data_IF_095299338080
#
_entry.id   IF_095299338080
#
_cell.length_a   1.000
_cell.length_b   1.000
_cell.length_c   1.000
_cell.angle_alpha   90.00
_cell.angle_beta   90.00
_cell.angle_gamma   90.00
#
_symmetry.space_group_name_H-M   'P 1'
#
loop_
_entity.id
_entity.type
_entity.pdbx_description
1 polymer ?
#
# COMPACT_ATOMS: atom_id res chain seq x y z
N UNK A 1 -9.49 29.90 -36.86
CA UNK A 1 -9.26 29.48 -37.89
C UNK A 1 -8.84 30.38 -38.48
N UNK A 2 -8.27 31.76 -39.16
CA UNK A 2 -8.63 32.47 -40.06
C UNK A 2 -7.28 32.88 -40.84
N UNK A 3 -6.25 32.10 -40.49
CA UNK A 3 -4.83 33.07 -41.37
C UNK A 3 -4.71 32.39 -42.31
N UNK A 4 -5.74 31.42 -42.89
CA UNK A 4 -4.91 30.32 -44.09
C UNK A 4 -5.70 30.86 -45.48
N UNK A 5 -6.95 31.54 -45.00
CA UNK A 5 -7.35 32.10 -46.08
C UNK A 5 -7.26 33.72 -47.25
N UNK A 6 -6.30 34.32 -45.86
CA UNK A 6 -5.69 35.65 -46.72
C UNK A 6 -4.45 35.31 -47.76
N UNK A 7 -3.72 33.88 -47.21
CA UNK A 7 -2.67 33.61 -48.04
C UNK A 7 -2.80 33.38 -49.54
N UNK A 8 -4.05 33.14 -49.77
CA UNK A 8 -4.64 32.22 -50.32
C UNK A 8 -4.85 33.47 -51.83
N UNK A 9 -5.54 34.69 -51.31
CA UNK A 9 -6.17 35.72 -51.57
C UNK A 9 -5.12 36.70 -52.42
N UNK A 10 -3.49 36.72 -52.34
CA UNK A 10 -2.94 37.82 -52.53
C UNK A 10 -1.96 36.74 -53.90
N UNK A 11 -2.06 35.58 -54.00
CA UNK A 11 -1.35 35.10 -55.25
C UNK A 11 -1.73 35.23 -56.22
N UNK A 12 -3.15 36.22 -56.72
CA UNK A 12 -4.00 35.74 -57.90
C UNK A 12 -3.75 37.01 -58.57
N UNK A 13 -3.42 38.02 -58.10
CA UNK A 13 -3.05 39.35 -58.26
C UNK A 13 -2.34 39.53 -59.29
N UNK A 14 -1.13 38.73 -59.70
CA UNK A 14 0.14 38.89 -60.19
C UNK A 14 0.47 37.77 -61.85
N UNK A 15 -0.68 37.76 -62.31
CA UNK A 15 -0.49 37.55 -63.66
C UNK A 15 -1.36 38.03 -64.25
N UNK A 16 -1.79 39.34 -64.28
CA UNK A 16 -2.33 39.84 -65.38
C UNK A 16 -1.37 41.58 -66.12
N UNK A 17 -0.40 40.98 -66.57
CA UNK A 17 0.21 42.29 -66.79
C UNK A 17 1.33 42.27 -68.02
N UNK A 18 1.36 41.92 -68.99
CA UNK A 18 2.41 42.25 -70.16
C UNK A 18 2.47 42.01 -71.55
N UNK A 19 1.26 42.17 -71.92
CA UNK A 19 1.00 42.35 -73.51
C UNK A 19 0.71 43.75 -74.18
N UNK A 20 1.87 44.26 -75.02
CA UNK A 20 1.61 44.96 -75.78
C UNK A 20 3.00 46.36 -75.83
N UNK A 21 4.08 46.30 -77.03
CA UNK A 21 4.36 47.37 -77.91
C UNK A 21 4.84 46.75 -78.58
N UNK A 22 3.17 46.58 -79.67
CA UNK A 22 3.95 46.69 -81.24
C UNK A 22 4.77 47.93 -81.95
N UNK A 23 5.92 47.55 -82.47
CA UNK A 23 6.77 48.44 -83.17
C UNK A 23 5.91 48.78 -84.73
N UNK A 24 5.75 50.10 -84.43
CA UNK A 24 5.99 50.15 -86.21
C UNK A 24 6.76 51.85 -86.57
N UNK A 25 7.33 51.48 -87.14
CA UNK A 25 7.62 52.60 -88.72
C UNK A 25 8.97 53.56 -88.49
N UNK A 26 9.90 53.18 -89.45
CA UNK A 26 10.65 54.53 -90.01
C UNK A 26 11.30 53.56 -90.80
N UNK A 27 11.30 54.18 -92.45
CA UNK A 27 11.46 53.51 -93.45
C UNK A 27 12.77 54.41 -93.84
N UNK A 28 13.83 53.39 -94.80
CA UNK A 28 14.20 54.23 -95.84
C UNK A 28 15.30 52.63 -96.22
N UNK A 29 15.09 52.06 -97.87
CA UNK A 29 15.73 52.39 -98.87
C UNK A 29 17.22 52.03 -98.60
N UNK A 30 18.30 51.31 -99.20
CA UNK A 30 17.97 50.62 -100.24
C UNK A 30 19.46 50.20 -100.69
N UNK A 31 19.35 48.82 -101.61
CA UNK A 31 21.30 48.23 -101.82
C UNK A 31 22.08 48.64 -100.98
N UNK A 32 22.60 47.15 -100.51
CA UNK A 32 23.76 46.54 -101.12
C UNK A 32 23.76 44.91 -100.73
N UNK A 33 23.34 44.16 -101.56
CA UNK A 33 23.27 42.81 -101.17
C UNK A 33 24.55 41.82 -101.07
N UNK A 34 25.36 41.71 -100.65
CA UNK A 34 26.49 40.54 -100.74
C UNK A 34 26.79 40.56 -99.49
N UNK A 35 27.53 41.29 -98.99
CA UNK A 35 28.29 41.48 -97.41
C UNK A 35 27.64 40.53 -96.66
N UNK A 36 26.31 40.98 -95.89
CA UNK A 36 25.40 40.91 -94.94
C UNK A 36 24.93 39.55 -94.97
N UNK A 37 25.17 38.47 -96.01
CA UNK A 37 24.71 37.43 -95.31
C UNK A 37 25.80 36.94 -95.07
N UNK A 38 27.20 36.75 -95.18
CA UNK A 38 28.17 36.14 -94.47
C UNK A 38 28.16 36.05 -92.85
N UNK A 39 27.98 37.39 -93.10
CA UNK A 39 28.06 38.21 -91.13
C UNK A 39 26.41 37.48 -90.66
N UNK A 40 25.14 37.63 -91.14
CA UNK A 40 24.54 36.93 -90.45
C UNK A 40 24.40 35.27 -90.31
N UNK A 41 25.31 34.66 -91.14
CA UNK A 41 25.21 33.28 -91.04
C UNK A 41 26.62 32.62 -90.16
N UNK A 42 27.65 33.70 -89.71
CA UNK A 42 28.43 33.38 -88.65
C UNK A 42 27.48 34.19 -87.21
N UNK A 43 26.83 35.08 -87.34
CA UNK A 43 26.26 35.27 -86.18
C UNK A 43 24.68 34.74 -85.70
N UNK A 44 24.11 34.10 -86.92
CA UNK A 44 23.60 32.87 -86.02
C UNK A 44 24.24 31.63 -85.90
N UNK A 45 25.28 31.29 -86.02
CA UNK A 45 26.21 30.18 -85.12
C UNK A 45 26.85 30.18 -84.05
N UNK A 46 26.97 31.75 -83.84
CA UNK A 46 27.25 31.94 -82.45
C UNK A 46 25.91 32.18 -81.67
N UNK A 47 25.12 32.83 -82.17
CA UNK A 47 23.77 32.20 -81.19
C UNK A 47 23.20 30.99 -81.10
N UNK A 48 23.38 30.08 -81.82
CA UNK A 48 23.09 29.11 -81.65
C UNK A 48 23.71 28.22 -80.87
N UNK A 49 25.29 28.33 -80.57
CA UNK A 49 26.25 27.93 -79.81
C UNK A 49 26.23 28.83 -78.75
N UNK A 50 25.54 29.74 -78.45
CA UNK A 50 25.15 30.28 -76.38
C UNK A 50 24.06 29.58 -76.32
N UNK A 51 22.61 29.81 -76.95
CA UNK A 51 21.86 29.12 -76.77
C UNK A 51 22.07 27.58 -76.21
N UNK A 52 22.75 27.33 -76.88
CA UNK A 52 23.23 25.95 -76.16
C UNK A 52 23.85 25.43 -74.95
N UNK A 53 24.69 26.35 -74.94
CA UNK A 53 25.78 26.69 -73.67
C UNK A 53 24.55 27.01 -72.37
N UNK A 54 23.35 27.79 -72.53
CA UNK A 54 22.41 28.27 -71.37
C UNK A 54 21.74 26.85 -71.28
N UNK A 55 21.29 26.49 -72.37
CA UNK A 55 20.39 25.48 -71.90
C UNK A 55 21.08 24.03 -71.19
N UNK A 56 22.58 23.76 -71.19
CA UNK A 56 23.53 23.06 -70.46
C UNK A 56 23.24 23.69 -69.19
N UNK A 57 23.84 24.62 -69.13
CA UNK A 57 23.88 25.32 -67.83
C UNK A 57 22.39 25.22 -67.16
N UNK A 58 21.42 25.85 -67.68
CA UNK A 58 20.20 24.87 -66.76
C UNK A 58 20.02 23.53 -66.66
N UNK A 59 20.21 22.85 -67.32
CA UNK A 59 20.33 21.32 -66.87
C UNK A 59 21.04 21.41 -65.79
N UNK A 60 22.44 21.71 -65.80
CA UNK A 60 23.79 21.75 -64.67
C UNK A 60 22.92 22.24 -63.36
N UNK A 61 22.11 23.73 -63.22
CA UNK A 61 21.53 23.91 -62.48
C UNK A 61 19.65 23.44 -61.86
N UNK A 62 19.24 22.62 -62.76
CA UNK A 62 18.48 21.67 -62.37
C UNK A 62 18.71 20.59 -61.64
N UNK A 63 19.49 19.87 -62.33
CA UNK A 63 20.17 18.84 -61.46
C UNK A 63 21.09 18.73 -60.13
N UNK A 64 21.93 20.15 -60.09
CA UNK A 64 22.25 20.58 -58.66
C UNK A 64 21.50 20.69 -57.66
N UNK A 65 20.04 21.80 -57.97
CA UNK A 65 19.03 21.76 -57.40
C UNK A 65 18.50 20.61 -56.54
N UNK A 66 18.18 19.75 -57.65
CA UNK A 66 17.38 17.91 -57.44
C UNK A 66 18.51 17.04 -56.11
N UNK A 67 19.60 17.30 -56.38
CA UNK A 67 20.51 16.60 -55.68
C UNK A 67 20.70 17.55 -54.02
N UNK A 68 20.65 18.15 -53.96
CA UNK A 68 19.94 19.69 -52.86
C UNK A 68 18.89 19.00 -52.03
N UNK A 69 17.90 18.70 -52.96
CA UNK A 69 16.83 18.63 -52.60
C UNK A 69 16.68 16.83 -51.84
N UNK A 70 17.38 16.16 -52.57
CA UNK A 70 16.94 14.69 -52.26
C UNK A 70 18.49 14.91 -50.86
N UNK A 71 19.34 15.28 -50.82
CA UNK A 71 20.58 15.37 -49.60
C UNK A 71 19.24 16.03 -48.87
N UNK A 72 18.83 17.02 -48.56
CA UNK A 72 18.09 17.75 -47.43
C UNK A 72 16.85 16.50 -46.64
N UNK A 73 16.29 15.89 -47.93
CA UNK A 73 15.70 15.12 -47.58
C UNK A 73 15.79 14.04 -47.01
N UNK A 74 16.93 13.41 -47.51
CA UNK A 74 17.50 12.33 -46.30
C UNK A 74 18.47 12.59 -45.41
N UNK A 75 18.67 14.09 -45.40
CA UNK A 75 18.91 14.30 -43.40
C UNK A 75 18.04 14.37 -42.58
N UNK A 76 16.83 14.74 -43.07
CA UNK A 76 15.43 15.05 -42.59
C UNK A 76 14.87 13.60 -42.32
N UNK A 77 14.83 12.31 -42.70
CA UNK A 77 14.96 11.50 -42.71
C UNK A 77 15.48 10.25 -42.02
N UNK A 78 17.09 11.08 -41.89
CA UNK A 78 17.96 10.46 -40.74
C UNK A 78 18.02 11.07 -39.32
N UNK A 79 17.35 12.47 -39.42
CA UNK A 79 17.03 12.93 -37.69
C UNK A 79 15.82 12.09 -37.44
N UNK A 80 14.66 12.15 -38.27
CA UNK A 80 13.53 11.62 -37.62
C UNK A 80 13.95 9.82 -37.25
N UNK A 81 15.30 8.91 -38.01
CA UNK A 81 14.74 7.86 -37.02
C UNK A 81 15.67 8.26 -35.86
N UNK A 82 16.64 8.75 -35.89
CA UNK A 82 17.05 9.19 -34.63
C UNK A 82 16.32 9.72 -33.15
N UNK A 83 15.58 10.31 -33.53
CA UNK A 83 14.71 10.93 -32.74
C UNK A 83 13.61 9.66 -32.32
N UNK A 84 13.02 8.81 -32.95
CA UNK A 84 12.29 7.57 -33.25
C UNK A 84 13.28 6.62 -32.65
N UNK A 85 14.56 6.53 -32.39
CA UNK A 85 15.30 5.03 -32.17
C UNK A 85 15.58 6.05 -30.54
N UNK A 86 15.88 7.20 -29.88
CA UNK A 86 15.88 8.00 -28.56
C UNK A 86 14.63 8.06 -28.26
N UNK A 87 13.36 7.89 -28.35
CA UNK A 87 11.96 7.80 -28.20
C UNK A 87 12.03 5.96 -27.51
N UNK A 88 12.05 5.37 -28.00
CA UNK A 88 11.87 3.96 -28.12
C UNK A 88 13.12 3.68 -26.81
N UNK A 89 14.36 4.15 -26.92
CA UNK A 89 15.64 3.76 -25.87
C UNK A 89 14.88 4.54 -24.04
N UNK A 90 14.39 5.65 -24.52
CA UNK A 90 13.69 6.22 -23.44
C UNK A 90 12.07 5.22 -23.02
N UNK A 91 11.38 4.59 -24.04
CA UNK A 91 10.35 4.21 -23.29
C UNK A 91 10.99 2.82 -22.88
N UNK A 92 11.91 2.15 -23.16
CA UNK A 92 12.25 0.73 -22.43
C UNK A 92 12.80 1.06 -21.05
N UNK A 93 13.77 1.98 -21.30
CA UNK A 93 14.05 2.57 -19.68
C UNK A 93 13.07 2.77 -19.16
N UNK A 94 11.76 3.28 -18.81
CA UNK A 94 11.03 3.91 -18.20
C UNK A 94 10.21 2.45 -18.13
N UNK A 95 9.93 1.41 -18.69
CA UNK A 95 9.06 -0.02 -18.81
C UNK A 95 10.13 -0.64 -17.90
N UNK A 96 11.32 -0.52 -17.75
CA UNK A 96 12.60 -1.53 -16.93
C UNK A 96 12.49 -1.04 -15.29
N UNK A 97 12.17 0.58 -15.38
CA UNK A 97 12.30 1.14 -14.20
C UNK A 97 11.00 0.80 -13.53
N UNK A 98 9.82 1.23 -14.56
CA UNK A 98 8.65 1.03 -13.48
C UNK A 98 8.60 -0.61 -13.07
N UNK A 99 8.91 -2.03 -14.07
CA UNK A 99 8.80 -2.89 -13.14
C UNK A 99 9.81 -3.61 -11.95
N UNK A 100 10.69 -2.81 -12.18
CA UNK A 100 11.73 -2.74 -10.70
C UNK A 100 11.12 -2.07 -9.70
N UNK A 101 10.34 -1.19 -10.15
CA UNK A 101 9.59 -0.44 -8.15
C UNK A 101 8.74 -1.26 -8.35
N UNK A 102 7.83 -2.01 -8.96
CA UNK A 102 6.82 -3.08 -8.82
C UNK A 102 7.10 -4.54 -8.20
N UNK A 103 8.29 -4.78 -8.97
CA UNK A 103 8.86 -6.02 -8.28
C UNK A 103 9.18 -5.49 -6.81
N UNK A 104 10.50 -4.39 -6.08
CA UNK A 104 10.73 -4.05 -5.37
C UNK A 104 9.32 -3.87 -4.29
N UNK A 105 8.09 -3.25 -4.92
CA UNK A 105 6.97 -2.85 -4.26
C UNK A 105 6.57 -4.30 -3.33
N UNK A 106 6.73 -5.07 -4.28
CA UNK A 106 6.00 -6.52 -4.41
C UNK A 106 6.83 -7.16 -2.89
N UNK A 107 8.16 -7.05 -3.29
CA UNK A 107 8.99 -7.73 -2.03
C UNK A 107 8.49 -6.80 -0.88
N UNK A 108 8.75 -5.52 -0.94
CA UNK A 108 8.37 -4.77 0.66
C UNK A 108 7.05 -5.46 1.30
N UNK A 109 6.01 -5.53 0.17
CA UNK A 109 4.63 -5.98 0.87
C UNK A 109 5.02 -7.34 1.37
N UNK A 110 5.87 -8.48 1.03
CA UNK A 110 5.69 -9.48 1.74
C UNK A 110 6.56 -9.49 2.70
N UNK A 111 7.85 -8.99 2.90
CA UNK A 111 8.29 -8.80 4.03
C UNK A 111 7.68 -8.53 5.04
N UNK A 112 6.71 -7.49 4.71
CA UNK A 112 6.25 -6.49 5.85
C UNK A 112 5.15 -7.24 6.33
N UNK A 113 4.48 -8.68 5.39
CA UNK A 113 3.85 -9.51 6.03
C UNK A 113 4.00 -10.53 6.78
N UNK A 114 5.42 -10.89 6.17
CA UNK A 114 6.12 -12.03 6.90
C UNK A 114 6.30 -11.35 8.48
N UNK A 115 6.84 -10.08 8.58
CA UNK A 115 7.76 -9.58 9.58
C UNK A 115 6.17 -9.36 10.94
N UNK A 116 5.07 -8.85 10.35
CA UNK A 116 3.98 -9.16 10.99
C UNK A 116 3.34 -10.38 11.41
N UNK A 117 3.88 -11.23 10.53
CA UNK A 117 3.17 -13.08 10.84
C UNK A 117 3.94 -13.11 12.31
N UNK A 118 5.48 -12.97 12.17
CA UNK A 118 6.31 -12.97 13.22
C UNK A 118 6.28 -12.69 14.02
N UNK A 119 5.80 -11.10 14.48
CA UNK A 119 5.75 -10.59 15.12
C UNK A 119 4.15 -11.15 15.84
N UNK A 120 3.60 -11.37 15.86
CA UNK A 120 2.37 -12.17 15.89
C UNK A 120 2.53 -13.18 16.75
N UNK A 121 3.27 -14.01 16.12
CA UNK A 121 3.52 -15.32 16.75
C UNK A 121 4.48 -15.14 18.22
N UNK A 122 5.40 -13.89 17.68
CA UNK A 122 6.28 -13.82 19.47
C UNK A 122 5.31 -13.44 20.14
N UNK A 123 3.74 -12.31 19.69
CA UNK A 123 3.01 -11.92 20.98
C UNK A 123 2.44 -13.34 21.63
N UNK A 124 1.68 -14.17 21.01
CA UNK A 124 1.14 -15.42 21.07
C UNK A 124 1.95 -16.23 22.27
N UNK A 125 2.85 -16.19 21.79
CA UNK A 125 4.22 -16.85 22.90
C UNK A 125 4.26 -16.37 24.16
N UNK A 126 4.69 -15.01 24.21
CA UNK A 126 4.31 -14.10 25.21
C UNK A 126 3.36 -14.26 26.39
N UNK A 127 2.07 -14.42 25.37
CA UNK A 127 1.01 -14.33 26.26
C UNK A 127 0.55 -15.89 26.78
N UNK A 128 0.88 -16.47 25.70
CA UNK A 128 0.98 -17.84 26.70
C UNK A 128 1.98 -18.47 27.82
N UNK A 129 3.08 -17.81 27.87
CA UNK A 129 3.62 -17.88 28.76
C UNK A 129 3.15 -16.70 30.28
N UNK A 130 2.73 -15.96 29.80
CA UNK A 130 1.87 -14.87 31.00
C UNK A 130 1.05 -15.84 31.47
N UNK A 131 0.55 -16.19 30.39
CA UNK A 131 -0.85 -16.72 31.33
C UNK A 131 -0.76 -18.04 32.65
N UNK A 132 0.34 -18.85 31.83
CA UNK A 132 0.66 -20.18 32.58
C UNK A 132 1.59 -19.19 33.91
N UNK A 133 2.52 -18.48 33.66
CA UNK A 133 2.72 -17.98 34.95
C UNK A 133 1.35 -17.22 35.92
N UNK A 134 0.40 -16.53 35.48
CA UNK A 134 -0.72 -16.32 36.32
C UNK A 134 -1.38 -17.55 37.08
N UNK A 135 -1.71 -18.57 35.71
CA UNK A 135 -2.63 -19.63 36.47
C UNK A 135 -1.71 -20.48 37.38
N UNK A 136 -0.23 -20.67 37.68
CA UNK A 136 0.82 -21.44 38.56
C UNK A 136 0.91 -20.37 39.97
N UNK A 137 0.21 -18.76 39.83
CA UNK A 137 0.13 -17.79 40.83
C UNK A 137 -0.99 -17.82 41.38
N UNK A 138 -1.91 -18.51 40.94
CA UNK A 138 -3.55 -18.47 41.36
C UNK A 138 -3.39 -19.66 42.04
N UNK A 139 -3.10 -20.68 41.38
CA UNK A 139 -2.79 -22.32 42.03
C UNK A 139 -2.24 -21.91 43.24
N UNK A 140 -1.10 -21.28 43.35
CA UNK A 140 -0.08 -21.17 44.89
C UNK A 140 -1.26 -20.48 45.79
N UNK A 141 -2.03 -19.08 45.15
CA UNK A 141 -3.04 -18.58 46.28
C UNK A 141 -3.91 -19.28 46.19
N UNK A 142 -4.50 -20.19 45.85
CA UNK A 142 -6.10 -21.05 45.92
C UNK A 142 -5.36 -21.87 47.58
N UNK A 143 -4.06 -22.52 47.06
CA UNK A 143 -3.29 -23.61 48.13
C UNK A 143 -3.40 -22.75 49.32
N UNK A 144 -2.72 -21.67 49.05
CA UNK A 144 -2.52 -21.11 50.46
C UNK A 144 -3.76 -20.73 51.47
N UNK A 145 -5.04 -20.28 50.41
CA UNK A 145 -5.86 -20.14 51.00
C UNK A 145 -6.80 -21.17 51.86
N UNK A 146 -6.87 -22.58 51.08
CA UNK A 146 -7.09 -23.64 51.25
C UNK A 146 -6.49 -24.29 52.56
N UNK A 147 -5.07 -23.96 52.83
CA UNK A 147 -4.32 -24.31 53.95
C UNK A 147 -5.17 -23.30 54.94
N UNK A 148 -5.17 -22.45 55.42
CA UNK A 148 -5.24 -20.83 56.39
C UNK A 148 -7.20 -21.52 56.58
N UNK A 149 -7.47 -21.92 55.61
CA UNK A 149 -9.35 -22.16 56.00
C UNK A 149 -9.36 -23.41 56.79
N UNK A 150 -7.99 -24.33 56.63
CA UNK A 150 -8.35 -25.78 57.12
C UNK A 150 -7.29 -25.38 58.61
N UNK A 151 -6.45 -24.81 58.82
CA UNK A 151 -5.64 -24.62 60.02
C UNK A 151 -6.91 -23.71 60.97
N UNK A 152 -7.63 -22.75 60.13
CA UNK A 152 -8.76 -22.32 61.01
C UNK A 152 -9.93 -22.97 61.27
N UNK A 153 -10.31 -24.43 60.54
CA UNK A 153 -11.55 -24.70 61.01
C UNK A 153 -10.58 -26.02 62.01
N UNK A 154 -9.91 -26.44 62.02
CA UNK A 154 -9.07 -27.44 63.11
C UNK A 154 -8.41 -26.48 64.18
N UNK A 155 -8.25 -25.21 64.37
CA UNK A 155 -8.23 -24.41 65.34
C UNK A 155 -9.50 -24.21 66.06
N UNK A 156 -10.91 -24.36 65.25
CA UNK A 156 -12.26 -24.34 66.21
C UNK A 156 -12.67 -25.00 66.40
N UNK A 157 -12.40 -26.40 65.43
CA UNK A 157 -12.51 -27.81 66.57
C UNK A 157 -11.83 -28.06 68.00
N UNK A 158 -10.88 -27.66 67.93
CA UNK A 158 -10.00 -27.80 69.00
C UNK A 158 -10.63 -26.74 69.85
N UNK A 159 -11.05 -25.76 69.57
CA UNK A 159 -11.40 -24.87 71.01
C UNK A 159 -12.98 -25.28 71.45
N UNK A 160 -13.87 -25.65 70.46
CA UNK A 160 -14.93 -26.59 70.34
C UNK A 160 -14.76 -27.99 71.59
N UNK A 161 -14.15 -29.21 71.24
CA UNK A 161 -13.62 -29.88 71.73
C UNK A 161 -13.06 -29.38 73.27
N UNK A 162 -12.25 -28.77 73.29
CA UNK A 162 -12.02 -27.98 74.74
C UNK A 162 -13.19 -27.35 75.41
N UNK A 163 -14.23 -26.82 75.07
CA UNK A 163 -15.14 -26.06 75.80
C UNK A 163 -15.93 -27.19 76.17
N UNK A 164 -16.33 -28.23 75.52
CA UNK A 164 -17.33 -29.40 75.75
C UNK A 164 -16.76 -30.14 76.70
N UNK A 165 -15.39 -30.41 76.73
CA UNK A 165 -14.17 -31.19 78.19
C UNK A 165 -14.65 -30.16 79.14
N UNK A 166 -14.78 -28.73 79.17
CA UNK A 166 -14.74 -28.19 80.43
C UNK A 166 -16.63 -28.77 81.26
N UNK A 167 -17.41 -27.95 80.13
CA UNK A 167 -19.20 -28.66 80.83
C UNK A 167 -19.14 -29.98 81.00
N UNK A 168 -18.49 -31.15 80.27
CA UNK A 168 -18.78 -32.18 80.79
C UNK A 168 -18.09 -32.35 82.06
N UNK A 169 -17.13 -32.00 82.31
CA UNK A 169 -16.57 -32.00 83.74
C UNK A 169 -17.11 -31.19 84.95
N UNK A 170 -17.94 -30.00 84.68
CA UNK A 170 -18.88 -29.55 85.61
C UNK A 170 -19.81 -30.33 85.50
N UNK A 171 -20.33 -30.84 84.73
CA UNK A 171 -21.68 -32.01 84.54
C UNK A 171 -21.27 -33.35 85.83
N UNK A 172 -20.24 -33.44 85.53
CA UNK A 172 -20.04 -34.79 86.25
C UNK A 172 -19.50 -34.28 87.88
N UNK A 173 -19.46 -33.27 88.03
CA UNK A 173 -19.49 -32.50 89.82
C UNK A 173 -20.56 -32.38 89.92
N UNK A 174 -21.45 -32.06 89.11
CA UNK A 174 -22.95 -31.47 89.78
C UNK A 174 -23.39 -32.82 90.02
N UNK A 175 -24.15 -32.27 91.41
CA UNK A 175 -24.93 -32.99 92.07
C UNK A 175 -26.23 -33.55 91.55
N UNK A 176 -26.97 -35.07 91.79
CA UNK A 176 -27.94 -35.72 91.39
C UNK A 176 -29.58 -34.02 90.90
N UNK A 177 -29.46 -33.99 92.29
CA UNK A 177 -30.77 -33.09 92.32
C UNK A 177 -30.49 -31.55 91.25
N UNK A 178 -29.47 -30.67 91.21
CA UNK A 178 -29.21 -29.83 90.05
C UNK A 178 -29.00 -30.47 88.68
N UNK A 179 -28.62 -31.80 88.67
CA UNK A 179 -28.63 -32.12 87.31
C UNK A 179 -30.16 -32.44 87.02
N UNK A 180 -31.34 -32.72 87.97
CA UNK A 180 -32.75 -32.87 87.64
C UNK A 180 -33.21 -31.78 87.21
N UNK A 181 -33.14 -30.58 88.10
CA UNK A 181 -33.34 -29.69 88.02
C UNK A 181 -33.08 -28.88 86.42
N UNK A 182 -31.52 -29.02 86.29
CA UNK A 182 -31.12 -28.35 84.77
C UNK A 182 -31.37 -29.11 83.67
N UNK A 183 -31.42 -30.60 83.57
CA UNK A 183 -32.80 -31.51 82.95
C UNK A 183 -34.23 -30.78 82.07
N UNK A 184 -34.77 -30.46 83.51
CA UNK A 184 -36.06 -29.95 83.18
C UNK A 184 -36.11 -28.78 82.32
N UNK A 185 -35.44 -27.68 82.87
CA UNK A 185 -34.85 -26.41 82.43
C UNK A 185 -35.09 -26.57 80.62
N UNK A 186 -33.61 -27.67 80.05
CA UNK A 186 -33.81 -28.25 79.16
C UNK A 186 -34.23 -28.66 78.34
N UNK A 187 -35.31 -29.48 79.16
CA UNK A 187 -36.43 -30.25 78.58
C UNK A 187 -37.38 -28.74 78.28
N UNK A 188 -37.56 -28.04 78.75
CA UNK A 188 -38.92 -26.96 78.64
C UNK A 188 -38.63 -25.83 77.76
N UNK A 189 -37.23 -25.51 77.62
CA UNK A 189 -36.57 -24.42 76.65
C UNK A 189 -36.86 -25.09 75.14
N UNK A 190 -36.16 -23.64 74.48
CA UNK A 190 -35.70 -24.60 72.96
C UNK A 190 -35.44 -25.87 72.24
N UNK A 191 -35.96 -26.67 71.68
CA UNK A 191 -35.34 -27.65 71.18
C UNK A 191 -34.75 -28.04 70.07
N UNK A 192 -34.17 -27.15 69.65
CA UNK A 192 -32.64 -27.35 68.71
C UNK A 192 -31.28 -28.38 69.06
N UNK A 193 -30.76 -28.97 67.59
CA UNK A 193 -30.07 -29.64 67.85
C UNK A 193 -28.77 -29.75 69.23
N UNK A 194 -28.65 -28.54 69.38
CA UNK A 194 -27.52 -28.57 70.45
C UNK A 194 -28.15 -28.83 71.81
N UNK A 195 -29.34 -28.20 72.11
CA UNK A 195 -29.97 -28.53 73.48
C UNK A 195 -30.16 -30.02 73.35
N UNK A 196 -30.82 -30.97 72.62
CA UNK A 196 -31.19 -32.13 72.41
C UNK A 196 -29.61 -32.99 73.11
N UNK A 197 -28.78 -32.56 72.04
CA UNK A 197 -27.34 -33.11 72.82
C UNK A 197 -27.31 -33.07 74.49
N UNK A 198 -27.54 -31.72 74.94
CA UNK A 198 -27.30 -31.74 76.25
C UNK A 198 -28.25 -32.48 76.82
N UNK A 199 -29.61 -32.16 76.68
CA UNK A 199 -30.71 -33.00 77.11
C UNK A 199 -30.45 -34.72 77.52
N UNK A 200 -29.40 -35.35 76.31
CA UNK A 200 -29.24 -36.53 76.52
C UNK A 200 -28.59 -37.02 77.77
N UNK A 201 -27.40 -36.14 77.68
CA UNK A 201 -26.19 -35.91 78.23
C UNK A 201 -25.98 -35.50 80.03
N UNK A 202 -27.43 -34.58 80.35
CA UNK A 202 -28.00 -34.86 81.58
C UNK A 202 -28.95 -35.92 81.45
N UNK A 203 -29.63 -36.52 81.04
CA UNK A 203 -30.21 -37.60 81.41
C UNK A 203 -29.78 -39.04 81.84
N UNK A 204 -28.55 -38.91 81.17
CA UNK A 204 -27.53 -40.06 81.62
C UNK A 204 -27.15 -39.86 82.94
N UNK A 205 -26.66 -38.59 82.80
CA UNK A 205 -26.55 -38.38 85.10
C UNK A 205 -27.17 -38.30 85.92
N UNK A 206 -28.66 -38.34 85.30
CA UNK A 206 -29.55 -38.27 86.43
C UNK A 206 -30.10 -40.25 86.25
N UNK A 207 -29.57 -40.76 84.91
CA UNK A 207 -30.19 -41.85 85.26
C UNK A 207 -28.77 -42.65 86.10
N UNK A 208 -27.88 -42.04 86.01
CA UNK A 208 -26.70 -43.14 87.04
C UNK A 208 -26.76 -42.72 88.22
N UNK A 209 -27.21 -41.50 88.76
CA UNK A 209 -27.83 -40.86 90.36
C UNK A 209 -28.59 -41.77 91.11
N UNK A 210 -29.89 -42.51 90.10
CA UNK A 210 -30.22 -43.16 90.44
C UNK A 210 -30.12 -45.08 90.81
N UNK A 211 -28.72 -45.43 90.29
CA UNK A 211 -28.72 -47.06 90.25
C UNK A 211 -27.99 -46.65 91.98
#
# INVERSE_FOLDING_TARGET
MNNKLLTALTSCVLIMGLAACSTNKAASTSNDSKAEEKAKKEAVKDQKAEEKAKQEEQQRQEAEAQRQAEEEKAKQEEQQRQEAEAQRQAEEKAKQEEQQRQEAEAQRQAEEKANKEQQRQKQKQAEKQQEVQVKKQREVNQKKTEKEAREEEESLDYAKRRAQSFEDKEREKMSCDEAKNVLEQLKNGEQNPATKEHVIKYQEKVNMCSK
#
